data_IF_907798299795
#
_entry.id   IF_907798299795
#
_cell.length_a   1.000
_cell.length_b   1.000
_cell.length_c   1.000
_cell.angle_alpha   90.00
_cell.angle_beta   90.00
_cell.angle_gamma   90.00
#
_symmetry.space_group_name_H-M   'P 1'
#
loop_
_entity.id
_entity.type
_entity.pdbx_description
1 polymer ?
#
# COMPACT_ATOMS: atom_id res chain seq x y z
N UNK A 1 2.58 46.59 20.20
CA UNK A 1 1.99 45.77 19.18
C UNK A 1 2.97 44.32 18.84
N UNK A 2 4.64 44.39 19.76
CA UNK A 2 5.64 42.90 19.36
C UNK A 2 4.53 42.03 20.01
N UNK A 3 3.98 42.27 21.23
CA UNK A 3 3.34 40.53 21.30
C UNK A 3 2.23 40.11 21.04
N UNK A 4 1.31 40.92 20.18
CA UNK A 4 0.45 40.93 18.59
C UNK A 4 1.05 39.78 17.82
N UNK A 5 2.23 40.17 17.73
CA UNK A 5 3.16 39.56 15.99
C UNK A 5 3.75 38.35 16.91
N UNK A 6 4.20 38.58 17.72
CA UNK A 6 4.90 37.52 18.41
C UNK A 6 3.62 36.25 18.48
N UNK A 7 2.68 36.14 18.89
CA UNK A 7 1.98 35.54 19.29
C UNK A 7 0.96 34.79 17.58
N UNK A 8 0.74 35.60 16.87
CA UNK A 8 0.59 35.18 15.77
C UNK A 8 1.58 34.17 15.23
N UNK A 9 3.02 34.55 15.21
CA UNK A 9 3.73 33.62 14.48
C UNK A 9 3.88 32.16 15.71
N UNK A 10 3.50 32.50 16.77
CA UNK A 10 3.32 31.03 17.41
C UNK A 10 2.29 30.34 17.01
N UNK A 11 1.21 31.05 16.70
CA UNK A 11 0.13 29.97 16.40
C UNK A 11 0.16 29.40 14.90
N UNK A 12 0.96 30.47 13.59
CA UNK A 12 1.77 29.80 12.83
C UNK A 12 2.73 28.77 12.75
N UNK A 13 3.32 28.87 13.76
CA UNK A 13 4.35 27.52 13.92
C UNK A 13 3.67 25.94 14.05
N UNK A 14 2.59 26.54 15.43
CA UNK A 14 1.69 25.18 15.87
C UNK A 14 1.03 24.61 14.62
N UNK A 15 0.52 25.71 13.71
CA UNK A 15 -0.57 25.20 12.76
C UNK A 15 0.67 24.53 11.63
N UNK A 16 1.50 24.84 11.49
CA UNK A 16 2.81 24.45 10.67
C UNK A 16 3.29 22.71 11.11
N UNK A 17 3.69 22.85 12.15
CA UNK A 17 4.48 21.49 13.07
C UNK A 17 3.25 20.50 12.43
N UNK A 18 1.82 20.71 13.25
CA UNK A 18 0.77 19.81 13.01
C UNK A 18 0.63 18.81 11.93
N UNK A 19 0.56 19.91 10.80
CA UNK A 19 0.84 19.79 9.38
C UNK A 19 1.66 19.00 8.99
N UNK A 20 2.77 19.48 9.22
CA UNK A 20 4.05 18.70 8.75
C UNK A 20 3.73 17.07 9.34
N UNK A 21 3.09 16.99 10.62
CA UNK A 21 3.17 15.48 11.47
C UNK A 21 2.35 14.60 10.43
N UNK A 22 1.12 15.32 10.41
CA UNK A 22 0.33 14.24 9.24
C UNK A 22 0.96 13.84 7.81
N UNK A 23 1.70 14.38 7.45
CA UNK A 23 2.74 14.03 6.34
C UNK A 23 3.57 13.08 6.27
N UNK A 24 3.96 13.34 7.87
CA UNK A 24 5.59 12.44 7.99
C UNK A 24 4.98 11.44 9.30
N UNK A 25 3.94 11.10 9.10
CA UNK A 25 2.39 9.65 9.91
C UNK A 25 3.56 8.80 9.15
N UNK A 26 4.21 7.81 9.89
CA UNK A 26 4.43 6.56 8.71
C UNK A 26 3.05 5.74 9.25
N UNK A 27 2.74 5.42 7.75
CA UNK A 27 1.92 4.33 7.38
C UNK A 27 1.95 3.44 7.44
N UNK A 28 1.11 2.67 8.53
CA UNK A 28 1.38 1.15 8.84
C UNK A 28 0.66 0.41 8.02
N UNK A 29 2.33 -1.14 8.05
CA UNK A 29 2.25 -1.95 6.94
C UNK A 29 1.15 -2.57 7.29
N UNK A 30 0.39 -3.21 5.92
CA UNK A 30 -0.35 -4.31 6.74
C UNK A 30 -0.05 -5.49 5.20
N UNK A 31 -0.60 -6.79 5.63
CA UNK A 31 -0.54 -7.75 4.33
C UNK A 31 -1.54 -7.62 3.30
N UNK A 32 -1.32 -8.08 2.30
CA UNK A 32 -1.83 -7.97 0.62
C UNK A 32 -1.82 -8.91 -0.04
N UNK A 33 -3.20 -9.84 -0.07
CA UNK A 33 -2.76 -10.60 -1.23
C UNK A 33 -2.44 -9.67 -2.72
N UNK A 34 -1.53 -10.74 -3.33
CA UNK A 34 -1.36 -10.18 -4.91
C UNK A 34 -1.73 -11.68 -5.63
N UNK A 35 -3.16 -11.79 -6.26
CA UNK A 35 -2.87 -12.86 -7.19
C UNK A 35 -3.15 -12.91 -9.23
N UNK A 36 -2.82 -13.08 -9.32
CA UNK A 36 -2.75 -13.11 -10.58
C UNK A 36 -3.69 -13.95 -11.57
N UNK A 37 -4.44 -13.92 -12.93
CA UNK A 37 -5.05 -15.33 -13.67
C UNK A 37 -4.04 -16.45 -14.24
N UNK A 38 -4.86 -17.41 -13.64
CA UNK A 38 -3.98 -18.70 -14.50
C UNK A 38 -3.39 -17.98 -15.82
N UNK A 39 -1.80 -18.61 -16.64
CA UNK A 39 -1.80 -18.25 -17.90
C UNK A 39 -1.29 -16.86 -17.91
N UNK A 40 -1.35 -16.16 -16.79
CA UNK A 40 -0.72 -14.97 -16.67
C UNK A 40 1.42 -14.84 -17.51
N UNK A 41 1.91 -14.28 -18.37
CA UNK A 41 2.85 -13.62 -18.69
C UNK A 41 3.84 -13.45 -17.37
N UNK A 42 4.78 -14.61 -17.24
CA UNK A 42 6.23 -14.59 -16.79
C UNK A 42 6.47 -13.00 -16.27
N UNK A 43 7.06 -12.81 -17.24
CA UNK A 43 7.43 -11.29 -17.28
C UNK A 43 5.95 -9.80 -16.99
N UNK A 44 5.08 -10.40 -16.38
CA UNK A 44 4.26 -9.40 -15.78
C UNK A 44 4.21 -9.87 -14.42
N UNK A 45 4.18 -11.06 -13.91
CA UNK A 45 4.61 -11.39 -12.49
C UNK A 45 6.38 -11.09 -12.00
N UNK A 46 7.14 -10.91 -12.53
CA UNK A 46 8.48 -10.53 -12.49
C UNK A 46 8.53 -9.19 -12.39
N UNK A 47 7.87 -7.95 -13.29
CA UNK A 47 7.76 -6.93 -13.01
C UNK A 47 7.09 -6.34 -12.23
N UNK A 48 6.02 -6.95 -11.69
CA UNK A 48 4.74 -6.94 -10.60
C UNK A 48 6.25 -7.04 -9.49
N UNK A 49 6.37 -8.59 -9.20
CA UNK A 49 7.38 -8.45 -7.60
C UNK A 49 8.66 -7.45 -7.42
N UNK A 50 9.33 -7.12 -8.83
CA UNK A 50 9.90 -5.91 -9.15
C UNK A 50 9.83 -4.91 -8.45
N UNK A 51 8.82 -4.25 -9.05
CA UNK A 51 8.07 -3.02 -9.02
C UNK A 51 7.68 -2.66 -7.41
N UNK A 52 7.28 -4.21 -7.14
CA UNK A 52 6.35 -3.71 -5.36
C UNK A 52 7.36 -3.79 -4.61
N UNK A 53 8.70 -4.30 -4.60
CA UNK A 53 10.06 -5.01 -3.82
C UNK A 53 10.53 -3.07 -4.22
N UNK A 54 11.10 -2.42 -5.12
CA UNK A 54 11.21 -0.88 -5.47
C UNK A 54 10.43 0.15 -4.63
N UNK A 55 9.43 -0.34 -4.52
CA UNK A 55 7.79 0.46 -3.54
C UNK A 55 8.16 0.20 -2.13
N UNK A 56 9.01 -0.92 -1.90
CA UNK A 56 9.00 -0.96 -0.82
C UNK A 56 8.37 -2.12 0.59
N UNK A 57 7.70 -3.00 -0.43
CA UNK A 57 7.23 -4.28 -0.33
C UNK A 57 8.01 -5.13 0.07
N UNK A 58 7.36 -6.10 1.06
CA UNK A 58 8.31 -6.98 1.34
C UNK A 58 7.70 -8.73 1.20
N UNK A 59 8.24 -9.34 0.58
CA UNK A 59 6.99 -10.74 0.12
C UNK A 59 7.23 -11.35 1.34
N UNK A 60 5.98 -12.22 1.93
CA UNK A 60 5.90 -12.88 2.84
C UNK A 60 5.63 -14.42 2.75
N UNK A 61 4.67 -14.30 1.56
CA UNK A 61 4.50 -16.01 1.47
C UNK A 61 4.46 -16.15 -0.23
N UNK A 62 4.65 -16.80 -0.58
CA UNK A 62 4.30 -17.54 -1.96
C UNK A 62 3.07 -18.77 -1.84
N UNK A 63 2.12 -18.66 -2.78
CA UNK A 63 1.32 -19.54 -3.04
C UNK A 63 1.54 -20.51 -3.78
N UNK A 64 1.12 -21.94 -3.45
CA UNK A 64 1.56 -22.93 -4.40
C UNK A 64 0.17 -23.37 -5.21
N UNK A 65 -0.77 -23.38 -5.09
CA UNK A 65 -2.40 -23.44 -5.35
C UNK A 65 -2.60 -22.64 -6.59
N UNK A 66 -2.39 -21.12 -6.17
CA UNK A 66 -3.10 -20.05 -6.72
C UNK A 66 -1.70 -19.20 -7.42
N UNK A 67 -1.58 -19.03 -8.72
CA UNK A 67 -0.87 -17.94 -8.98
C UNK A 67 -0.37 -16.54 -8.39
N UNK A 68 0.44 -16.30 -7.31
CA UNK A 68 -0.01 -15.16 -6.25
C UNK A 68 1.11 -15.47 -5.32
N UNK A 69 0.77 -14.29 -4.47
CA UNK A 69 1.70 -14.60 -3.28
C UNK A 69 1.00 -13.14 -2.35
N UNK A 70 1.96 -13.48 -0.67
CA UNK A 70 1.40 -12.06 -0.25
C UNK A 70 2.64 -11.54 0.09
N UNK A 71 2.24 -10.21 0.71
CA UNK A 71 3.27 -8.77 0.81
C UNK A 71 2.82 -8.27 1.76
N UNK A 72 4.31 -7.57 2.76
CA UNK A 72 4.12 -6.96 3.59
C UNK A 72 3.76 -5.46 3.51
N UNK A 73 3.32 -4.58 3.03
CA UNK A 73 3.35 -3.10 2.22
C UNK A 73 2.13 -1.78 3.04
N UNK A 74 2.75 -0.54 3.25
CA UNK A 74 1.36 0.25 2.99
C UNK A 74 1.02 0.80 1.63
N UNK A 75 -0.22 1.16 2.02
CA UNK A 75 -1.31 1.68 1.14
C UNK A 75 -0.49 2.06 -0.18
N UNK A 76 0.15 3.41 0.31
CA UNK A 76 1.17 3.98 -0.72
C UNK A 76 2.28 3.51 -1.19
N UNK A 77 2.71 2.25 -0.99
CA UNK A 77 3.69 1.55 -1.84
C UNK A 77 2.80 0.90 -2.84
N UNK A 78 1.51 -0.04 -2.28
CA UNK A 78 0.41 -0.43 -3.42
C UNK A 78 0.02 0.26 -4.91
N UNK A 79 -0.60 1.86 -3.92
CA UNK A 79 -0.95 2.84 -4.96
C UNK A 79 -0.20 3.18 -6.06
N UNK A 80 1.50 3.97 -5.30
CA UNK A 80 2.72 4.14 -6.20
C UNK A 80 2.76 3.17 -7.38
N UNK A 81 2.79 1.82 -6.86
CA UNK A 81 2.74 0.95 -7.87
C UNK A 81 1.63 0.83 -9.43
N UNK A 82 0.64 0.64 -8.65
CA UNK A 82 -0.52 0.86 -9.28
C UNK A 82 -0.47 1.96 -10.47
N UNK A 83 0.26 3.36 -9.84
CA UNK A 83 0.75 4.32 -10.24
C UNK A 83 1.44 4.60 -11.86
N UNK A 84 2.58 3.38 -11.45
CA UNK A 84 3.53 2.89 -12.74
C UNK A 84 2.90 2.65 -14.25
N UNK A 85 3.47 4.15 -14.69
CA UNK A 85 3.17 3.34 -16.19
C UNK A 85 3.07 2.21 -17.04
N UNK A 86 4.36 1.25 -16.80
CA UNK A 86 4.41 -0.13 -16.85
C UNK A 86 3.17 -0.65 -16.45
N UNK A 87 2.30 -0.72 -15.30
CA UNK A 87 1.19 -0.84 -14.83
C UNK A 87 -0.09 -0.57 -15.42
N UNK A 88 -0.30 0.54 -16.06
CA UNK A 88 -0.97 0.78 -16.87
C UNK A 88 -1.34 0.39 -18.16
N UNK A 89 0.47 -0.09 -18.48
CA UNK A 89 -0.06 -0.77 -19.89
C UNK A 89 -0.09 -2.10 -19.66
N UNK A 90 -0.42 -2.62 -18.80
CA UNK A 90 -0.93 -4.63 -18.66
C UNK A 90 -2.09 -4.31 -18.88
N UNK A 91 -2.39 -5.39 -19.71
CA UNK A 91 -3.42 -5.75 -20.85
C UNK A 91 -4.88 -6.00 -19.24
N UNK A 92 -5.90 -5.69 -19.06
CA UNK A 92 -6.60 -5.47 -18.14
C UNK A 92 -7.20 -7.46 -17.71
N UNK A 93 -6.52 -8.15 -18.51
CA UNK A 93 -6.83 -9.60 -18.52
C UNK A 93 -6.04 -10.10 -17.71
N UNK A 94 -4.73 -9.67 -17.07
CA UNK A 94 -3.26 -9.77 -16.77
C UNK A 94 -2.99 -8.97 -15.71
N UNK A 95 -3.76 -8.18 -15.60
CA UNK A 95 -3.54 -7.09 -14.24
C UNK A 95 -3.82 -7.96 -12.98
N UNK A 96 -2.58 -8.18 -11.86
CA UNK A 96 -3.28 -8.33 -10.56
C UNK A 96 -4.09 -8.05 -10.04
N UNK A 97 -5.27 -8.78 -8.93
CA UNK A 97 -5.70 -8.37 -7.86
C UNK A 97 -5.28 -8.30 -6.99
N UNK A 98 -5.39 -7.07 -6.32
CA UNK A 98 -4.39 -6.67 -5.24
C UNK A 98 -5.59 -6.43 -3.89
N UNK A 99 -5.82 -6.88 -2.54
CA UNK A 99 -6.44 -6.85 -2.03
C UNK A 99 -5.85 -6.90 -0.93
N UNK A 100 -5.97 -6.18 0.36
CA UNK A 100 -6.03 -6.37 1.69
C UNK A 100 -6.28 -7.71 2.57
N UNK A 101 -5.43 -8.46 3.41
CA UNK A 101 -5.54 -9.64 3.71
C UNK A 101 -6.71 -9.02 5.42
N UNK A 102 -7.56 -9.63 5.43
CA UNK A 102 -8.63 -9.54 6.05
C UNK A 102 -8.65 -10.76 7.20
N UNK A 103 -9.35 -10.28 8.78
CA UNK A 103 -10.10 -11.66 9.45
C UNK A 103 -10.70 -12.68 8.94
N UNK A 104 -10.73 -13.46 9.23
CA UNK A 104 -11.75 -14.45 8.51
C UNK A 104 -12.54 -14.71 10.13
N UNK A 105 -13.94 -15.39 10.27
CA UNK A 105 -14.55 -15.48 11.54
C UNK A 105 -14.80 -16.96 11.73
N UNK A 106 -14.94 -17.68 12.63
CA UNK A 106 -15.90 -18.77 12.76
C UNK A 106 -17.28 -18.67 12.51
N UNK A 107 -17.42 -19.45 11.93
CA UNK A 107 -19.45 -19.69 11.25
C UNK A 107 -20.27 -19.99 12.78
N UNK A 108 -20.90 -19.29 13.09
CA UNK A 108 -21.79 -19.64 14.49
C UNK A 108 -21.56 -18.69 15.47
N UNK A 109 -20.11 -18.16 15.24
CA UNK A 109 -19.27 -17.25 16.72
C UNK A 109 -19.27 -16.49 16.72
N UNK A 110 -20.76 -15.73 17.26
CA UNK A 110 -20.30 -14.23 17.19
C UNK A 110 -19.32 -13.49 17.98
N UNK A 111 -19.59 -12.01 17.43
CA UNK A 111 -19.39 -11.24 18.58
C UNK A 111 -17.89 -10.98 19.31
N UNK A 112 -16.80 -10.55 17.82
CA UNK A 112 -15.82 -9.22 18.77
C UNK A 112 -16.62 -8.17 19.67
#
# INVERSE_FOLDING_TARGET
MQFKLFSFLICLFVTFVSAAAVLTGKEGEVDWVVSFKDGTPQNIIDFTVTNLREAGAEITHEFSIIKGFVIKATESAVKQFQGLEGYTQIQAEWKPTIEEDGPVTAFGGGKI
#
